data_IF_179481952228
#
_entry.id   IF_179481952228
#
_cell.length_a   1.000
_cell.length_b   1.000
_cell.length_c   1.000
_cell.angle_alpha   90.00
_cell.angle_beta   90.00
_cell.angle_gamma   90.00
#
_symmetry.space_group_name_H-M   'P 1'
#
loop_
_entity.id
_entity.type
_entity.pdbx_description
1 polymer ?
#
# COMPACT_ATOMS: atom_id res chain seq x y z
N UNK A 1 27.69 -22.49 4.09
CA UNK A 1 27.83 -21.23 2.76
C UNK A 1 26.40 -21.33 2.63
N UNK A 2 25.16 -22.12 1.96
CA UNK A 2 23.89 -21.91 1.36
C UNK A 2 22.83 -21.57 2.64
N UNK A 3 23.37 -22.01 4.56
CA UNK A 3 22.39 -21.57 5.23
C UNK A 3 22.55 -19.98 5.71
N UNK A 4 24.11 -19.62 5.66
CA UNK A 4 24.40 -18.24 6.15
C UNK A 4 24.13 -17.02 5.04
N UNK A 5 23.99 -17.79 3.53
CA UNK A 5 23.70 -16.96 2.59
C UNK A 5 21.89 -16.64 2.71
N UNK A 6 21.09 -18.01 3.19
CA UNK A 6 19.68 -17.15 3.70
C UNK A 6 19.05 -16.92 4.88
N UNK A 7 20.07 -16.73 5.75
CA UNK A 7 19.95 -15.94 6.71
C UNK A 7 20.09 -14.61 6.44
N UNK A 8 21.58 -14.45 5.42
CA UNK A 8 21.33 -12.98 5.20
C UNK A 8 20.56 -12.21 4.31
N UNK A 9 20.02 -12.74 3.40
CA UNK A 9 18.78 -12.39 2.14
C UNK A 9 17.79 -12.13 3.16
N UNK A 10 17.15 -13.30 4.12
CA UNK A 10 16.06 -13.33 4.89
C UNK A 10 16.47 -11.53 5.96
N UNK A 11 17.83 -11.35 6.16
CA UNK A 11 18.08 -10.09 6.79
C UNK A 11 17.79 -9.30 6.02
N UNK A 12 18.58 -9.22 4.88
CA UNK A 12 18.60 -8.17 4.08
C UNK A 12 17.41 -7.61 3.51
N UNK A 13 15.78 -7.83 4.11
CA UNK A 13 15.06 -7.36 4.35
C UNK A 13 14.01 -7.73 2.54
N UNK A 14 14.90 -8.20 2.00
CA UNK A 14 14.23 -8.42 0.23
C UNK A 14 13.72 -7.44 -0.15
N UNK A 15 12.60 -7.45 -0.62
CA UNK A 15 11.82 -6.40 -1.24
C UNK A 15 11.89 -4.83 -0.69
N UNK A 16 11.98 -4.88 0.51
CA UNK A 16 11.84 -3.15 1.50
C UNK A 16 12.58 -2.02 0.66
N UNK A 17 13.85 -1.92 -0.10
CA UNK A 17 14.18 -0.95 -1.07
C UNK A 17 13.18 -1.03 -2.07
N UNK A 18 12.44 -1.65 -2.65
CA UNK A 18 11.82 -1.63 -4.35
C UNK A 18 10.36 -1.02 -3.55
N UNK A 19 9.77 -1.47 -2.51
CA UNK A 19 8.72 -0.61 -1.75
C UNK A 19 9.41 0.47 -1.55
N UNK A 20 10.39 0.87 -0.65
CA UNK A 20 10.71 2.16 -0.78
C UNK A 20 10.59 3.28 -1.99
N UNK A 21 10.73 2.68 -2.70
CA UNK A 21 11.28 3.40 -4.30
C UNK A 21 10.04 3.50 -4.50
N UNK A 22 8.92 2.62 -4.68
CA UNK A 22 7.57 2.57 -5.18
C UNK A 22 6.42 3.51 -4.72
N UNK A 23 7.23 3.79 -3.22
CA UNK A 23 6.43 4.43 -2.16
C UNK A 23 6.69 5.86 -2.62
N UNK A 24 7.82 5.86 -2.36
CA UNK A 24 8.44 6.93 -2.65
C UNK A 24 8.61 8.20 -3.99
N UNK A 25 8.30 7.41 -5.28
CA UNK A 25 8.36 7.29 -6.54
C UNK A 25 6.31 8.13 -6.82
N UNK A 26 5.64 7.32 -5.39
CA UNK A 26 4.37 7.45 -5.62
C UNK A 26 3.95 8.86 -4.74
N UNK A 27 4.85 9.05 -3.98
CA UNK A 27 4.31 10.11 -2.86
C UNK A 27 4.86 11.24 -3.63
N UNK A 28 6.15 11.64 -4.83
CA UNK A 28 6.06 13.12 -5.56
C UNK A 28 5.25 13.37 -6.68
N UNK A 29 4.16 12.22 -6.55
CA UNK A 29 3.19 13.08 -7.87
C UNK A 29 1.49 13.35 -6.85
N UNK A 30 2.08 12.71 -5.55
CA UNK A 30 0.51 13.80 -4.48
C UNK A 30 1.24 15.07 -4.14
N UNK A 31 1.78 15.71 -4.50
CA UNK A 31 1.90 16.96 -4.36
C UNK A 31 1.40 18.11 -5.49
N UNK A 32 0.34 17.65 -6.46
CA UNK A 32 -0.23 17.97 -7.23
C UNK A 32 -1.41 18.53 -6.82
N UNK A 33 -1.61 20.02 -6.26
CA UNK A 33 -2.98 20.50 -6.23
C UNK A 33 -4.31 20.37 -7.14
N UNK A 34 -5.49 19.17 -6.48
CA UNK A 34 -6.39 18.54 -6.71
C UNK A 34 -6.57 17.22 -6.88
N UNK A 35 -6.87 17.05 -5.69
CA UNK A 35 -7.32 15.25 -5.20
C UNK A 35 -6.19 14.18 -5.68
N UNK A 36 -5.43 14.24 -4.68
CA UNK A 36 -4.54 12.71 -4.58
C UNK A 36 -4.85 12.39 -3.49
N UNK A 37 -5.70 10.91 -3.66
CA UNK A 37 -5.92 9.84 -2.38
C UNK A 37 -5.01 9.53 -1.71
N UNK A 38 -4.99 9.84 -0.93
CA UNK A 38 -3.34 9.85 0.28
C UNK A 38 -3.58 8.16 0.06
N UNK A 39 -2.19 7.47 -0.46
CA UNK A 39 -2.06 6.00 -0.87
C UNK A 39 -1.91 5.33 0.65
N UNK A 40 -1.48 6.44 1.40
CA UNK A 40 -0.87 5.49 3.07
C UNK A 40 -2.36 5.39 3.40
N UNK A 41 -3.40 5.80 3.27
CA UNK A 41 -4.49 5.23 4.07
C UNK A 41 -5.72 4.35 3.35
N UNK A 42 -5.43 4.73 2.20
CA UNK A 42 -5.92 3.47 1.29
C UNK A 42 -4.97 1.83 1.67
N UNK A 43 -3.80 1.94 1.52
CA UNK A 43 -2.80 0.44 2.18
C UNK A 43 -3.51 0.63 3.40
N UNK A 44 -3.21 1.68 3.91
CA UNK A 44 -3.89 1.15 5.85
C UNK A 44 -5.27 0.30 5.82
N UNK A 45 -6.61 1.06 5.32
CA UNK A 45 -7.35 0.55 5.07
C UNK A 45 -7.63 -1.18 4.65
N UNK A 46 -6.73 -1.16 3.38
CA UNK A 46 -6.06 -3.28 2.92
C UNK A 46 -5.70 -3.89 3.34
N UNK A 47 -4.99 -3.14 4.56
CA UNK A 47 -4.08 -4.04 5.20
C UNK A 47 -4.78 -4.31 6.56
N UNK A 48 -5.76 -3.31 7.15
CA UNK A 48 -6.50 -4.17 8.04
C UNK A 48 -8.14 -4.60 7.74
N UNK A 49 -8.25 -4.92 7.33
CA UNK A 49 -9.50 -5.41 6.74
C UNK A 49 -9.73 -6.66 6.56
N UNK A 50 -10.34 -7.81 7.16
CA UNK A 50 -9.85 -8.77 7.25
C UNK A 50 -10.37 -9.80 5.77
N UNK A 51 -11.12 -9.14 4.97
CA UNK A 51 -11.17 -9.27 3.50
C UNK A 51 -11.12 -8.01 2.50
N UNK A 52 -10.12 -8.28 1.64
CA UNK A 52 -9.83 -7.26 0.55
C UNK A 52 -11.10 -6.27 -0.10
N UNK A 53 -10.80 -5.33 -0.37
CA UNK A 53 -12.32 -4.30 -0.29
C UNK A 53 -12.07 -3.96 -1.87
N UNK A 54 -13.28 -3.63 -2.95
CA UNK A 54 -13.38 -3.24 -4.33
C UNK A 54 -12.41 -1.65 -4.15
N UNK A 55 -12.57 -1.00 -5.57
CA UNK A 55 -11.93 0.05 -5.61
C UNK A 55 -13.03 0.80 -5.07
N UNK A 56 -14.70 0.27 -5.56
CA UNK A 56 -15.57 1.05 -5.34
C UNK A 56 -15.92 1.34 -3.85
N UNK A 57 -15.80 0.10 -3.28
CA UNK A 57 -16.36 0.33 -1.61
C UNK A 57 -15.40 1.33 -1.04
N UNK A 58 -13.64 1.01 -1.19
CA UNK A 58 -12.72 1.61 -0.64
C UNK A 58 -12.76 3.11 -0.68
N UNK A 59 -12.93 3.58 -1.68
CA UNK A 59 -13.37 4.89 -2.44
C UNK A 59 -14.67 5.39 -1.89
N UNK A 60 -15.79 4.74 -1.61
CA UNK A 60 -16.91 4.87 -0.63
C UNK A 60 -16.19 5.23 0.82
N UNK A 61 -15.54 4.29 1.52
CA UNK A 61 -15.13 4.43 2.82
C UNK A 61 -14.19 5.43 3.02
N UNK A 62 -13.61 5.77 2.23
CA UNK A 62 -12.82 7.63 2.07
C UNK A 62 -13.43 8.57 1.95
N UNK A 63 -15.02 8.41 1.15
CA UNK A 63 -15.36 9.68 1.12
C UNK A 63 -14.52 10.46 -0.63
N UNK A 64 -14.22 10.00 -1.26
CA UNK A 64 -13.76 9.96 -2.37
C UNK A 64 -14.13 9.17 -4.45
N UNK A 65 -13.72 10.00 -4.79
CA UNK A 65 -14.44 9.27 -6.42
C UNK A 65 -13.80 8.48 -7.00
N UNK A 66 -13.72 7.34 -6.74
CA UNK A 66 -13.32 5.89 -7.71
C UNK A 66 -12.12 6.07 -8.41
N UNK A 67 -12.23 7.23 -9.44
CA UNK A 67 -11.59 7.20 -10.32
C UNK A 67 -10.25 7.99 -9.80
N UNK A 68 -9.98 8.54 -8.73
CA UNK A 68 -8.55 9.01 -8.11
C UNK A 68 -7.92 8.10 -7.52
N UNK A 69 -8.93 7.07 -6.82
CA UNK A 69 -8.28 6.02 -5.94
C UNK A 69 -7.36 5.21 -7.50
N UNK A 70 -8.06 4.81 -8.19
CA UNK A 70 -7.74 4.42 -9.41
C UNK A 70 -6.41 4.98 -9.90
N UNK A 71 -6.42 6.45 -10.15
CA UNK A 71 -5.08 7.02 -10.60
C UNK A 71 -3.77 6.46 -9.40
N UNK A 72 -4.14 7.23 -8.05
CA UNK A 72 -3.48 7.01 -7.17
C UNK A 72 -2.76 5.21 -7.05
N UNK A 73 -3.80 4.53 -7.09
CA UNK A 73 -3.29 2.73 -7.05
C UNK A 73 -2.48 2.44 -8.58
N UNK A 74 -2.25 3.13 -10.20
CA UNK A 74 -1.65 2.95 -10.97
C UNK A 74 -0.59 3.81 -10.69
N UNK A 75 0.21 4.63 -9.57
CA UNK A 75 1.37 4.52 -9.10
C UNK A 75 2.17 3.61 -8.60
N UNK A 76 1.09 2.79 -8.22
CA UNK A 76 2.11 1.60 -7.13
C UNK A 76 1.57 0.44 -7.56
N UNK A 77 1.51 0.25 -9.28
CA UNK A 77 0.79 -0.87 -9.85
C UNK A 77 1.82 -2.25 -9.42
N UNK A 78 2.83 -1.81 -9.71
CA UNK A 78 3.96 -3.17 -9.30
C UNK A 78 3.89 -3.81 -8.34
N UNK A 79 2.97 -3.25 -7.53
CA UNK A 79 3.03 -4.11 -5.72
C UNK A 79 1.52 -4.26 -5.24
N UNK A 80 0.68 -3.89 -6.31
CA UNK A 80 -1.25 -3.98 -6.31
C UNK A 80 -1.39 -4.74 -7.38
N UNK A 81 -2.41 -5.73 -7.45
CA UNK A 81 -3.02 -6.31 -8.33
C UNK A 81 -4.32 -5.38 -8.94
N UNK A 82 -4.49 -4.81 -9.44
CA UNK A 82 -5.39 -3.77 -9.19
C UNK A 82 -6.71 -4.52 -10.63
N UNK A 83 -7.94 -4.77 -9.91
CA UNK A 83 -8.76 -5.49 -11.04
C UNK A 83 -9.52 -4.93 -11.81
N UNK A 84 -9.39 -5.21 -13.67
CA UNK A 84 -10.70 -4.16 -14.60
C UNK A 84 -11.32 -3.95 -14.39
N UNK A 85 -12.37 -4.27 -13.49
CA UNK A 85 -13.66 -3.93 -12.64
C UNK A 85 -13.66 -3.62 -11.53
N UNK A 86 -13.94 -1.82 -11.22
CA UNK A 86 -14.13 -1.23 -10.24
C UNK A 86 -14.61 -2.63 -8.74
N UNK A 87 -15.63 -3.02 -9.07
CA UNK A 87 -16.33 -4.13 -8.38
C UNK A 87 -15.81 -5.20 -7.71
N UNK A 88 -14.44 -5.73 -8.33
CA UNK A 88 -13.56 -6.99 -8.15
C UNK A 88 -12.68 -6.17 -6.94
N UNK A 89 -12.18 -6.87 -6.10
CA UNK A 89 -11.14 -7.10 -4.91
C UNK A 89 -10.00 -6.12 -4.93
N UNK A 90 -9.27 -5.26 -4.97
CA UNK A 90 -7.60 -5.20 -5.09
C UNK A 90 -7.11 -6.17 -4.03
N UNK A 91 -5.72 -6.24 -4.82
CA UNK A 91 -4.81 -7.45 -4.17
C UNK A 91 -3.78 -7.42 -3.89
N UNK A 92 -3.15 -7.01 -3.16
CA UNK A 92 -1.85 -7.16 -2.40
C UNK A 92 -0.71 -8.55 -3.69
N UNK A 93 0.35 -8.25 -4.11
CA UNK A 93 0.75 -8.57 -4.99
C UNK A 93 2.22 -9.89 -3.80
N UNK A 94 2.41 -9.29 -3.01
CA UNK A 94 3.14 -9.64 -2.33
C UNK A 94 2.74 -10.07 -0.84
N UNK A 95 2.94 -11.03 -0.33
CA UNK A 95 2.41 -10.93 1.26
C UNK A 95 3.36 -10.37 2.55
N UNK A 96 4.80 -10.01 1.92
CA UNK A 96 5.96 -9.01 2.36
C UNK A 96 5.75 -7.89 2.34
N UNK A 97 4.64 -7.24 1.62
CA UNK A 97 4.45 -5.77 1.39
C UNK A 97 3.77 -5.68 3.00
N UNK A 98 2.86 -6.30 3.55
CA UNK A 98 1.91 -6.47 5.03
C UNK A 98 2.55 -6.26 5.31
N UNK A 99 3.45 -6.92 5.62
CA UNK A 99 4.84 -6.87 6.96
C UNK A 99 5.74 -6.06 6.84
N UNK A 100 6.20 -5.17 5.36
CA UNK A 100 6.48 -4.30 5.52
C UNK A 100 6.01 -2.88 5.99
N UNK A 101 4.87 -2.38 5.66
CA UNK A 101 4.15 -1.48 5.84
C UNK A 101 3.68 -1.41 7.24
N UNK A 102 3.05 -3.10 8.20
CA UNK A 102 3.07 -2.75 9.93
C UNK A 102 4.20 -2.73 10.10
N UNK A 103 5.46 -2.68 10.35
CA UNK A 103 6.95 -2.58 10.96
C UNK A 103 7.45 -1.27 10.49
N UNK A 104 7.64 -0.25 11.50
CA UNK A 104 7.92 0.97 11.43
C UNK A 104 9.27 1.28 10.99
N UNK A 105 10.16 -0.17 11.66
CA UNK A 105 11.70 0.12 11.42
C UNK A 105 11.67 -0.36 9.64
N UNK A 106 11.15 -1.07 9.21
CA UNK A 106 11.25 -1.66 7.82
C UNK A 106 10.87 -0.31 6.81
N UNK A 107 9.46 0.41 7.06
CA UNK A 107 9.26 0.92 6.03
C UNK A 107 8.97 2.68 6.48
N UNK A 108 9.86 3.29 7.55
CA UNK A 108 9.76 4.43 8.10
C UNK A 108 8.92 5.46 7.96
N UNK A 109 8.34 6.28 7.05
CA UNK A 109 7.58 7.15 6.84
C UNK A 109 6.12 6.45 6.72
N UNK A 110 6.33 5.64 5.38
CA UNK A 110 5.25 4.63 5.36
C UNK A 110 4.60 3.61 5.94
N UNK A 111 5.11 4.00 7.17
CA UNK A 111 4.55 2.99 8.36
C UNK A 111 2.69 3.08 8.53
N UNK A 112 2.09 1.74 8.31
CA UNK A 112 0.95 2.49 8.65
C UNK A 112 0.65 1.93 10.21
N UNK A 113 0.51 3.11 10.89
CA UNK A 113 -0.11 2.91 12.52
C UNK A 113 -2.04 2.31 12.58
N UNK A 114 -2.23 1.33 12.57
CA UNK A 114 -3.68 0.78 13.24
C UNK A 114 -4.19 1.86 13.79
N UNK A 115 -3.83 2.37 14.61
CA UNK A 115 -4.51 3.88 15.40
C UNK A 115 -4.92 4.90 14.77
N UNK A 116 -4.06 5.33 13.47
CA UNK A 116 -4.14 6.04 12.80
C UNK A 116 -5.06 5.92 11.71
N UNK A 117 -5.54 4.54 11.34
CA UNK A 117 -6.74 4.22 10.93
C UNK A 117 -7.94 4.35 10.79
N UNK A 118 -7.87 4.01 12.18
CA UNK A 118 -9.73 3.97 12.63
C UNK A 118 -9.50 5.48 13.26
N UNK A 119 -8.98 6.51 13.67
CA UNK A 119 -9.32 7.29 14.51
C UNK A 119 -9.98 8.40 13.70
N UNK A 120 -10.59 8.26 12.42
CA UNK A 120 -11.41 9.33 11.53
C UNK A 120 -12.26 8.83 10.76
N UNK A 121 -12.95 7.93 11.11
CA UNK A 121 -13.98 7.24 11.25
C UNK A 121 -15.70 8.25 11.73
#
# INVERSE_FOLDING_TARGET
MAHQQLLDALKAHGLDPLYMQVFSKASSFEDTPGSVVGIKRAMGILLHLQSTMSIHDLALLMGVPPRNLVRSFFQIQSILQIPEANDRPVQLVHTSLRDFLTTKSRSGVYFNNPSDCHASI
#
